data_IF_733822356448
#
_entry.id   IF_733822356448
#
_cell.length_a   1.000
_cell.length_b   1.000
_cell.length_c   1.000
_cell.angle_alpha   90.00
_cell.angle_beta   90.00
_cell.angle_gamma   90.00
#
_symmetry.space_group_name_H-M   'P 1'
#
loop_
_entity.id
_entity.type
_entity.pdbx_description
1 polymer ?
#
# COMPACT_ATOMS: atom_id res chain seq x y z
N UNK A 1 -10.43 -20.22 13.02
CA UNK A 1 -8.90 -19.61 13.29
C UNK A 1 -8.48 -18.45 12.84
N UNK A 2 -8.48 -17.19 13.41
CA UNK A 2 -7.70 -16.13 13.27
C UNK A 2 -6.57 -16.67 13.61
N UNK A 3 -5.52 -16.65 12.83
CA UNK A 3 -4.00 -16.60 13.07
C UNK A 3 -3.69 -15.07 13.32
N UNK A 4 -3.18 -14.81 14.66
CA UNK A 4 -2.95 -13.51 14.89
C UNK A 4 -1.74 -13.14 14.58
N UNK A 5 -1.88 -12.52 13.29
CA UNK A 5 -0.49 -11.98 12.55
C UNK A 5 0.08 -11.06 13.44
N UNK A 6 1.82 -10.94 14.11
CA UNK A 6 1.89 -9.92 14.24
C UNK A 6 2.24 -8.64 13.93
N UNK A 7 3.00 -7.60 13.83
CA UNK A 7 3.69 -6.71 13.43
C UNK A 7 5.16 -7.22 12.80
N UNK A 8 5.60 -8.06 13.21
CA UNK A 8 6.69 -8.76 13.02
C UNK A 8 6.37 -9.48 11.61
N UNK A 9 5.73 -10.07 11.23
CA UNK A 9 5.41 -11.06 10.25
C UNK A 9 5.75 -10.45 9.18
N UNK A 10 5.36 -9.35 8.92
CA UNK A 10 5.13 -8.13 7.85
C UNK A 10 6.53 -8.44 7.10
N UNK A 11 6.69 -7.68 5.76
CA UNK A 11 7.82 -7.54 5.07
C UNK A 11 7.13 -5.80 4.74
N UNK A 12 7.70 -5.05 4.77
CA UNK A 12 7.28 -3.48 4.38
C UNK A 12 8.20 -3.46 2.55
N UNK A 13 7.62 -3.34 1.80
CA UNK A 13 7.90 -3.49 0.45
C UNK A 13 7.87 -1.80 -0.35
N UNK A 14 7.25 -0.52 0.71
CA UNK A 14 7.02 0.98 0.42
C UNK A 14 6.35 1.09 1.05
N UNK A 15 6.62 2.60 0.91
CA UNK A 15 5.22 3.28 2.07
C UNK A 15 4.84 4.10 1.17
N UNK A 16 3.33 4.75 1.18
CA UNK A 16 2.39 5.54 0.92
C UNK A 16 2.98 7.13 0.89
N UNK A 17 2.98 7.76 -0.27
CA UNK A 17 3.70 9.02 -0.52
C UNK A 17 2.80 9.79 -0.51
N UNK A 18 2.09 9.78 -1.23
CA UNK A 18 0.65 10.43 -1.66
C UNK A 18 -0.69 9.92 -1.84
N UNK A 19 -1.38 10.73 -2.03
CA UNK A 19 -2.98 10.15 -2.73
C UNK A 19 -2.56 11.02 -4.08
N UNK A 20 -3.27 9.63 -5.19
CA UNK A 20 -3.03 10.27 -6.63
C UNK A 20 -4.25 9.83 -6.95
N UNK A 21 -4.82 11.37 -7.87
CA UNK A 21 -6.29 11.35 -8.41
C UNK A 21 -7.42 11.55 -7.28
N UNK A 22 -8.54 11.31 -7.95
CA UNK A 22 -10.11 11.42 -7.66
C UNK A 22 -10.61 9.71 -7.06
N UNK A 23 -9.76 8.65 -7.99
CA UNK A 23 -10.11 7.13 -7.82
C UNK A 23 -9.74 6.52 -6.46
N UNK A 24 -9.08 7.25 -6.00
CA UNK A 24 -8.41 6.38 -4.87
C UNK A 24 -6.82 5.69 -4.69
N UNK A 25 -6.28 6.15 -6.06
CA UNK A 25 -5.14 5.68 -6.61
C UNK A 25 -4.23 5.90 -5.50
N UNK A 26 -2.78 5.46 -5.05
CA UNK A 26 -2.05 5.90 -4.10
C UNK A 26 -0.74 5.64 -4.78
N UNK A 27 0.09 6.49 -4.56
CA UNK A 27 1.24 6.76 -4.78
C UNK A 27 2.28 6.29 -3.68
N UNK A 28 2.90 5.28 -4.09
CA UNK A 28 4.07 4.34 -3.12
C UNK A 28 5.28 4.57 -3.81
N UNK A 29 6.31 4.66 -2.63
CA UNK A 29 7.76 4.69 -3.06
C UNK A 29 8.14 3.63 -2.44
N UNK A 30 9.08 2.65 -3.72
CA UNK A 30 9.51 1.43 -3.03
C UNK A 30 10.37 1.53 -2.38
N UNK A 31 10.72 0.20 -1.23
CA UNK A 31 11.95 0.06 -0.14
C UNK A 31 12.75 -1.04 -0.50
N UNK A 32 11.91 -1.80 -1.77
CA UNK A 32 12.70 -3.00 -2.11
C UNK A 32 12.96 -3.02 -3.50
N UNK A 33 13.98 -3.76 -3.80
CA UNK A 33 14.83 -4.08 -4.89
C UNK A 33 14.22 -4.32 -6.24
N UNK A 34 12.99 -5.10 -5.83
CA UNK A 34 12.31 -6.02 -6.80
C UNK A 34 10.65 -5.01 -7.00
N UNK A 35 10.72 -3.84 -7.42
CA UNK A 35 9.28 -3.17 -6.99
C UNK A 35 7.98 -3.72 -8.00
N UNK A 36 8.94 -4.20 -9.31
CA UNK A 36 8.20 -4.25 -10.54
C UNK A 36 7.24 -5.81 -10.21
N UNK A 37 7.93 -6.53 -9.48
CA UNK A 37 7.14 -8.01 -9.02
C UNK A 37 6.09 -7.87 -7.74
N UNK A 38 6.37 -6.62 -7.13
CA UNK A 38 5.75 -6.35 -5.91
C UNK A 38 4.41 -5.95 -5.93
N UNK A 39 4.53 -4.76 -7.05
CA UNK A 39 3.94 -3.60 -7.87
C UNK A 39 2.97 -3.80 -8.48
N UNK A 40 3.22 -4.80 -9.85
CA UNK A 40 2.61 -4.87 -10.92
C UNK A 40 1.42 -6.18 -10.60
N UNK A 41 1.54 -6.99 -9.56
CA UNK A 41 0.70 -8.03 -9.93
C UNK A 41 -0.35 -8.24 -8.23
N UNK A 42 -1.53 -8.51 -8.75
CA UNK A 42 -2.25 -8.48 -8.12
C UNK A 42 -2.68 -9.10 -7.02
N UNK A 43 -3.56 -9.27 -6.32
CA UNK A 43 -3.88 -9.70 -5.26
C UNK A 43 -3.69 -9.50 -3.68
N UNK A 44 -3.88 -10.15 -2.58
CA UNK A 44 -3.26 -9.69 -1.32
C UNK A 44 -2.29 -9.53 -0.67
N UNK A 45 -2.86 -7.85 -0.32
CA UNK A 45 -1.31 -7.48 0.81
C UNK A 45 -2.25 -6.69 1.67
N UNK A 46 -1.24 -5.96 2.76
CA UNK A 46 -1.30 -5.69 3.55
C UNK A 46 -0.91 -4.06 3.87
N UNK A 47 -1.80 -3.69 4.62
CA UNK A 47 -1.85 -1.67 4.69
C UNK A 47 -1.69 -1.74 6.15
N UNK A 48 -0.09 -1.27 6.62
CA UNK A 48 0.03 -0.58 7.55
C UNK A 48 -0.46 0.77 8.00
N UNK A 49 -1.10 0.81 9.09
CA UNK A 49 -1.25 2.41 8.86
C UNK A 49 -1.14 2.84 10.86
N UNK A 50 -1.65 4.28 10.90
CA UNK A 50 -1.10 4.62 12.27
C UNK A 50 -2.57 5.02 12.64
N UNK A 51 -3.45 4.97 13.46
CA UNK A 51 -4.28 5.05 14.31
C UNK A 51 -4.43 5.50 15.67
N UNK A 52 -4.60 7.32 16.09
CA UNK A 52 -4.93 7.44 17.23
C UNK A 52 -3.32 7.25 18.06
N UNK A 53 -2.24 7.02 17.34
CA UNK A 53 -0.79 6.37 18.11
C UNK A 53 -0.55 5.17 17.87
N UNK A 54 -1.78 4.55 17.80
CA UNK A 54 -1.91 2.89 17.79
C UNK A 54 -1.22 2.34 16.06
N UNK A 55 -0.25 1.41 16.18
CA UNK A 55 -0.05 1.24 14.27
C UNK A 55 -0.82 -0.22 14.61
N UNK A 56 -1.67 -0.07 13.25
CA UNK A 56 -2.60 -1.33 12.53
C UNK A 56 -2.58 -1.72 11.27
N UNK A 57 -2.58 -3.46 10.94
CA UNK A 57 -2.66 -3.73 9.73
C UNK A 57 -3.74 -4.21 9.50
N UNK A 58 -3.71 -3.61 8.17
CA UNK A 58 -4.90 -4.96 7.61
C UNK A 58 -5.39 -4.94 6.17
N UNK A 59 -5.64 -6.13 5.73
CA UNK A 59 -5.24 -6.58 4.47
C UNK A 59 -6.57 -5.79 3.49
N UNK A 60 -5.73 -5.86 2.38
CA UNK A 60 -6.34 -5.12 0.94
C UNK A 60 -6.01 -5.86 -0.05
N UNK A 61 -7.16 -5.77 -1.18
CA UNK A 61 -6.53 -6.36 -2.50
C UNK A 61 -5.73 -4.97 -3.11
N UNK A 62 -4.60 -5.40 -3.89
CA UNK A 62 -3.99 -4.57 -4.98
C UNK A 62 -4.83 -5.28 -6.10
N UNK A 63 -5.60 -3.79 -6.49
CA UNK A 63 -6.28 -4.51 -8.07
C UNK A 63 -5.55 -4.41 -9.35
N UNK A 64 -4.50 -3.50 -9.53
CA UNK A 64 -3.45 -2.62 -10.46
C UNK A 64 -2.58 -2.08 -9.74
N UNK A 65 -1.12 -2.30 -10.40
CA UNK A 65 -0.08 -1.25 -10.35
C UNK A 65 1.03 -0.80 -11.48
N UNK A 66 0.86 0.11 -11.78
CA UNK A 66 2.31 0.83 -12.24
C UNK A 66 2.94 1.91 -11.87
N UNK A 67 4.23 1.78 -12.85
CA UNK A 67 5.59 2.61 -12.54
C UNK A 67 5.16 4.05 -12.88
N UNK A 68 5.69 5.10 -12.42
CA UNK A 68 5.20 6.24 -12.74
C UNK A 68 6.20 6.67 -13.51
N UNK A 69 6.33 6.78 -14.56
CA UNK A 69 7.61 7.49 -16.01
C UNK A 69 8.42 8.21 -15.38
N UNK A 70 9.48 8.39 -15.22
CA UNK A 70 10.83 9.05 -15.07
C UNK A 70 10.34 9.47 -13.25
N UNK A 71 9.95 8.61 -12.51
CA UNK A 71 9.78 9.07 -11.15
C UNK A 71 10.16 7.71 -10.33
N UNK A 72 10.95 7.57 -9.16
CA UNK A 72 10.59 6.00 -8.20
C UNK A 72 9.95 6.00 -7.39
N UNK A 73 8.65 5.91 -7.81
CA UNK A 73 7.48 5.61 -7.51
C UNK A 73 6.50 4.84 -8.02
N UNK A 74 5.46 4.38 -7.89
CA UNK A 74 4.40 3.89 -8.66
C UNK A 74 3.05 3.89 -7.96
N UNK A 75 2.23 4.18 -8.77
CA UNK A 75 0.54 4.24 -8.68
C UNK A 75 -0.13 2.71 -8.62
N UNK A 76 -0.69 2.68 -7.36
CA UNK A 76 -1.35 1.43 -7.08
C UNK A 76 -2.75 1.85 -7.01
N UNK A 77 -3.94 1.10 -7.47
CA UNK A 77 -5.45 0.93 -7.14
C UNK A 77 -5.40 -0.15 -5.92
N UNK A 78 -6.03 -0.15 -4.88
CA UNK A 78 -6.19 -1.12 -4.10
C UNK A 78 -7.81 -1.02 -3.81
N UNK A 79 -8.65 -2.63 -3.66
CA UNK A 79 -10.06 -2.47 -3.61
C UNK A 79 -10.14 -2.15 -2.70
N UNK A 80 -11.33 -1.42 -1.84
CA UNK A 80 -12.15 -1.32 -0.30
C UNK A 80 -11.14 -0.01 0.07
N UNK A 81 -10.11 0.77 -0.76
CA UNK A 81 -8.85 1.96 -0.20
C UNK A 81 -9.59 3.25 -1.03
N UNK A 82 -10.76 3.90 -0.84
CA UNK A 82 -11.26 4.62 -1.45
C UNK A 82 -11.25 5.93 -0.63
N UNK A 83 -10.39 6.86 -0.69
CA UNK A 83 -10.21 8.45 -0.12
C UNK A 83 -8.74 8.82 1.05
N UNK A 84 -9.03 9.92 0.72
CA UNK A 84 -7.33 10.75 1.05
C UNK A 84 -7.48 10.73 2.62
N UNK A 85 -8.58 9.95 3.02
CA UNK A 85 -8.89 10.08 4.78
C UNK A 85 -7.68 9.55 5.50
N UNK A 86 -6.90 8.29 5.01
CA UNK A 86 -5.87 7.52 5.44
C UNK A 86 -4.45 7.84 5.04
N UNK A 87 -4.41 9.17 4.45
CA UNK A 87 -3.30 9.29 4.16
C UNK A 87 -2.75 10.43 5.10
N UNK A 88 -3.36 10.85 6.23
CA UNK A 88 -3.32 12.16 7.11
C UNK A 88 -3.87 12.15 8.12
N UNK A 89 -3.18 11.18 9.21
CA UNK A 89 -2.95 11.00 10.45
C UNK A 89 -1.85 10.57 11.18
#
# INVERSE_FOLDING_TARGET
MDVGLTLEEFIEIGYVSSVHGLDGELRVKATTDFPETRFSVPGKRWLKTRVAGEETVREVELLEGRGHPGQKSWILSFGGVNSVDEVGS
#
